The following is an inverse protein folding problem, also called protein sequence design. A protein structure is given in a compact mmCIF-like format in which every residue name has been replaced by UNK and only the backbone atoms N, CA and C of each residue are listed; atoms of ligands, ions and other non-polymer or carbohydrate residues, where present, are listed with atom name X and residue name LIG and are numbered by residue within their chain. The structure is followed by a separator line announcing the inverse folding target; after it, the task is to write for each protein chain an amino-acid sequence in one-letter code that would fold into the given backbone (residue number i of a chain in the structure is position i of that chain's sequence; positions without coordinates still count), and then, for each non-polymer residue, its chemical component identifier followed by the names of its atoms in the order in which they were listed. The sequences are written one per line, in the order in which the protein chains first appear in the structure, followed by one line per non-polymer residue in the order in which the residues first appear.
data_IF_439557925970
#
_entry.id   IF_439557925970
#
_cell.length_a   1.000
_cell.length_b   1.000
_cell.length_c   1.000
_cell.angle_alpha   90.00
_cell.angle_beta   90.00
_cell.angle_gamma   90.00
#
_symmetry.space_group_name_H-M   'P 1'
#
loop_
_entity.id
_entity.type
_entity.pdbx_description
1 polymer ?
#
# COMPACT_ATOMS: atom_id res chain seq x y z
N UNK A 1 2.00 25.27 -7.52
CA UNK A 1 2.33 24.24 -7.83
C UNK A 1 2.94 23.10 -6.96
N UNK A 2 1.96 22.40 -6.86
CA UNK A 2 2.00 20.96 -5.96
C UNK A 2 3.14 20.19 -6.72
N UNK A 3 4.23 19.87 -6.59
CA UNK A 3 5.37 19.13 -6.47
C UNK A 3 4.57 18.03 -6.86
N UNK A 4 4.45 17.18 -8.18
CA UNK A 4 3.74 15.94 -7.79
C UNK A 4 5.32 14.67 -7.70
N UNK A 5 4.79 14.01 -6.89
CA UNK A 5 6.09 13.29 -6.40
C UNK A 5 5.87 11.96 -7.55
N UNK A 6 6.96 11.15 -7.75
CA UNK A 6 6.95 9.84 -8.69
C UNK A 6 6.16 8.86 -8.36
N UNK A 7 5.64 8.85 -7.16
CA UNK A 7 4.67 7.36 -6.70
C UNK A 7 3.34 8.29 -6.54
N UNK A 8 2.87 9.23 -7.00
CA UNK A 8 1.61 9.81 -7.27
C UNK A 8 0.69 9.05 -7.68
N UNK A 9 0.91 8.51 -8.84
CA UNK A 9 0.33 7.93 -9.78
C UNK A 9 0.15 6.25 -9.21
N UNK A 10 1.27 5.83 -8.78
CA UNK A 10 1.14 4.42 -7.98
C UNK A 10 0.20 4.33 -7.28
N UNK A 11 0.04 5.14 -5.90
CA UNK A 11 -0.47 5.06 -4.92
C UNK A 11 -2.25 6.06 -5.84
N UNK A 12 -2.58 6.48 -6.49
CA UNK A 12 -3.71 6.41 -6.85
C UNK A 12 -4.51 5.55 -7.85
N UNK A 13 -3.50 4.45 -8.38
CA UNK A 13 -3.77 3.39 -9.16
C UNK A 13 -4.36 2.03 -7.73
N UNK A 14 -3.23 2.02 -6.86
CA UNK A 14 -3.84 1.15 -5.80
C UNK A 14 -4.84 1.70 -4.86
N UNK A 15 -5.40 2.83 -4.71
CA UNK A 15 -6.55 3.30 -4.16
C UNK A 15 -7.37 3.31 -5.21
N UNK A 16 -7.46 3.17 -6.57
CA UNK A 16 -8.93 2.53 -7.53
C UNK A 16 -8.82 1.15 -7.45
N UNK A 17 -7.93 0.07 -7.27
CA UNK A 17 -7.65 -0.92 -7.10
C UNK A 17 -8.26 -1.57 -5.78
N UNK A 18 -8.24 -0.81 -4.71
CA UNK A 18 -8.86 -1.37 -3.11
C UNK A 18 -10.16 -1.02 -3.79
N UNK A 19 -10.83 0.05 -4.21
CA UNK A 19 -12.09 0.27 -4.19
C UNK A 19 -12.69 -0.89 -5.11
N UNK A 20 -12.17 -1.67 -5.94
CA UNK A 20 -12.59 -2.54 -7.04
C UNK A 20 -12.93 -4.13 -5.85
N UNK A 21 -11.99 -3.91 -4.54
CA UNK A 21 -12.19 -5.01 -3.32
C UNK A 21 -12.96 -4.89 -2.35
N UNK A 22 -13.89 -3.85 -2.93
CA UNK A 22 -14.76 -3.37 -2.05
C UNK A 22 -13.86 -2.76 -0.45
N UNK A 23 -12.95 -2.02 -0.59
CA UNK A 23 -11.90 -1.78 0.26
C UNK A 23 -11.72 -0.17 0.63
N UNK A 24 -12.34 0.24 -0.32
CA UNK A 24 -12.17 1.81 -0.35
C UNK A 24 -11.50 2.75 0.67
N UNK A 25 -10.61 3.23 0.73
CA UNK A 25 -10.16 4.26 1.77
C UNK A 25 -11.17 5.29 1.84
N UNK A 26 -11.26 5.93 3.18
CA UNK A 26 -11.79 7.15 3.34
C UNK A 26 -10.99 8.21 3.14
N UNK A 27 -9.55 8.30 3.22
CA UNK A 27 -8.38 9.07 3.21
C UNK A 27 -6.82 8.28 2.46
N UNK A 28 -6.59 8.55 1.47
CA UNK A 28 -4.69 8.21 0.75
C UNK A 28 -4.24 9.66 0.67
N UNK A 29 -2.73 9.15 0.72
CA UNK A 29 -2.04 10.52 0.34
C UNK A 29 -0.78 10.41 0.34
N UNK A 30 0.00 10.67 -0.71
CA UNK A 30 1.67 10.64 -0.39
C UNK A 30 2.63 12.10 -0.35
N UNK A 31 3.46 11.72 0.46
CA UNK A 31 4.38 12.48 0.89
C UNK A 31 6.16 12.22 0.60
N UNK A 32 7.06 13.17 0.79
CA UNK A 32 8.12 12.63 1.04
C UNK A 32 8.63 13.04 2.47
N UNK A 33 8.92 12.09 3.41
CA UNK A 33 9.70 12.23 4.25
C UNK A 33 10.87 13.04 5.06
N UNK A 34 10.98 13.46 6.27
CA UNK A 34 12.09 14.50 6.39
C UNK A 34 14.11 13.45 6.21
N UNK A 35 13.72 12.10 6.08
CA UNK A 35 14.58 11.36 6.00
C UNK A 35 14.72 11.82 4.37
N UNK A 36 14.00 11.92 3.26
CA UNK A 36 13.94 11.79 2.02
C UNK A 36 13.34 10.47 1.11
N UNK A 37 12.17 9.93 1.73
CA UNK A 37 11.64 8.71 1.25
C UNK A 37 10.08 9.13 0.81
N UNK A 38 9.86 8.61 -0.32
CA UNK A 38 8.90 8.77 -0.65
C UNK A 38 8.00 7.64 -0.39
N UNK A 39 6.91 8.07 0.50
CA UNK A 39 5.46 7.36 1.66
C UNK A 39 4.10 7.72 0.66
N UNK A 40 3.55 6.55 0.67
CA UNK A 40 2.15 6.70 0.47
C UNK A 40 1.25 5.67 1.60
N UNK A 41 0.14 6.57 2.15
CA UNK A 41 -0.60 5.96 3.21
C UNK A 41 -1.89 6.01 2.99
N UNK A 42 -2.91 5.31 2.96
CA UNK A 42 -4.14 4.75 3.29
C UNK A 42 -4.57 4.62 4.74
N UNK A 43 -6.13 5.15 4.78
CA UNK A 43 -6.61 5.57 6.52
C UNK A 43 -7.77 5.15 6.15
N UNK A 44 -8.84 5.18 7.28
CA UNK A 44 -10.15 5.33 7.46
C UNK A 44 -11.36 4.71 6.65
N UNK A 45 -11.13 3.18 6.82
CA UNK A 45 -11.88 2.11 6.08
C UNK A 45 -12.63 2.12 6.42
N UNK A 46 -13.91 1.54 5.92
CA UNK A 46 -15.27 1.16 5.87
C UNK A 46 -15.43 0.30 7.19
N UNK A 47 -16.63 0.46 8.16
CA UNK A 47 -16.18 -0.06 8.92
C UNK A 47 -16.66 -1.57 9.18
N UNK A 48 -17.55 -1.46 7.95
CA UNK A 48 -17.84 -3.14 7.75
C UNK A 48 -16.32 -3.95 6.90
N UNK A 49 -15.70 -3.61 6.63
CA UNK A 49 -14.34 -3.83 5.90
C UNK A 49 -13.48 -4.72 7.05
N UNK A 50 -13.46 -3.93 8.38
CA UNK A 50 -12.40 -4.20 9.37
C UNK A 50 -12.86 -5.46 10.59
N UNK A 51 -12.17 -6.67 10.25
CA UNK A 51 -12.13 -7.83 11.30
C UNK A 51 -12.42 -7.28 12.88
N UNK A 52 -12.95 -6.91 13.95
CA UNK A 52 -12.58 -6.61 14.49
C UNK A 52 -11.73 -7.68 15.88
N UNK A 53 -12.46 -8.81 15.68
CA UNK A 53 -11.60 -9.85 16.09
C UNK A 53 -9.77 -9.69 16.17
N UNK A 54 -9.82 -9.37 14.90
CA UNK A 54 -8.63 -9.38 14.46
C UNK A 54 -7.49 -8.04 14.69
N UNK A 55 -8.51 -7.04 14.66
CA UNK A 55 -7.79 -5.67 14.75
C UNK A 55 -8.78 -4.97 15.58
N UNK A 56 -8.09 -4.62 16.66
CA UNK A 56 -8.45 -3.67 17.86
C UNK A 56 -8.81 -2.31 17.29
N UNK A 57 -7.74 -1.97 16.65
CA UNK A 57 -7.95 -0.31 16.09
C UNK A 57 -7.60 -0.52 14.36
N UNK A 58 -8.65 -0.15 13.40
CA UNK A 58 -8.21 -0.24 12.49
C UNK A 58 -7.00 -0.23 11.87
N UNK A 59 -6.15 -0.81 10.95
CA UNK A 59 -4.81 -0.73 10.36
C UNK A 59 -4.67 0.17 9.82
N UNK A 60 -3.94 1.14 9.22
CA UNK A 60 -3.42 1.94 8.08
C UNK A 60 -2.57 0.97 7.06
N UNK A 61 -2.64 1.45 5.75
CA UNK A 61 -1.50 0.85 5.01
C UNK A 61 -0.60 2.07 4.74
N UNK A 62 0.77 1.30 4.80
CA UNK A 62 1.60 2.39 4.52
C UNK A 62 2.74 1.73 3.15
N UNK A 63 3.02 2.33 2.37
CA UNK A 63 4.09 1.75 1.40
C UNK A 63 5.32 3.01 1.63
N UNK A 64 6.22 2.47 1.20
CA UNK A 64 7.46 3.03 1.54
C UNK A 64 8.46 2.74 0.30
N UNK A 65 8.92 3.46 -0.28
CA UNK A 65 9.76 3.10 -1.73
C UNK A 65 10.81 2.10 -1.05
N UNK A 66 11.03 1.38 0.17
CA UNK A 66 12.72 0.84 0.37
C UNK A 66 12.29 -0.15 0.98
N UNK A 67 10.94 -0.41 2.11
CA UNK A 67 10.74 -1.14 2.88
C UNK A 67 9.55 -1.75 2.87
N UNK A 68 8.30 -1.18 1.39
CA UNK A 68 7.44 -1.63 0.61
C UNK A 68 6.41 -1.46 1.46
N UNK A 69 5.33 -2.37 1.61
CA UNK A 69 3.89 -2.38 2.03
C UNK A 69 4.18 -3.02 3.89
N UNK A 70 3.00 -2.27 4.50
CA UNK A 70 3.46 -2.42 5.92
C UNK A 70 1.69 -2.17 6.16
N UNK A 71 1.44 -2.82 7.19
CA UNK A 71 -0.21 -2.73 7.85
C UNK A 71 0.80 -1.89 9.34
N UNK A 72 0.30 -1.02 9.63
CA UNK A 72 0.13 -0.20 10.74
C UNK A 72 -1.60 0.00 11.81
N UNK A 73 -1.68 -0.39 12.90
CA UNK A 73 -2.94 -0.39 13.77
C UNK A 73 -2.37 0.97 14.81
N UNK A 74 -3.71 2.18 14.44
CA UNK A 74 -3.79 3.19 15.26
C UNK A 74 -3.93 2.89 16.53
N UNK A 75 -2.70 3.48 17.32
CA UNK A 75 -2.73 3.51 18.78
C UNK A 75 -1.60 2.85 19.48
N UNK A 76 -0.60 2.71 18.68
CA UNK A 76 1.28 2.58 19.10
C UNK A 76 1.47 1.61 18.13
N UNK A 77 2.88 2.31 17.67
CA UNK A 77 4.12 1.30 16.92
C UNK A 77 4.63 0.10 17.41
N UNK A 78 3.38 -1.14 18.38
CA UNK A 78 3.96 -1.91 18.65
C UNK A 78 3.34 -3.13 17.87
N UNK A 79 2.25 -2.98 17.12
CA UNK A 79 1.79 -3.86 15.47
C UNK A 79 2.12 -3.13 14.41
N UNK A 80 3.34 -3.41 14.02
CA UNK A 80 4.14 -3.17 12.28
C UNK A 80 3.79 -4.13 11.91
N UNK A 81 3.05 -4.81 11.00
CA UNK A 81 3.36 -6.15 10.23
C UNK A 81 3.95 -5.76 8.50
N UNK A 82 4.65 -6.66 8.00
CA UNK A 82 4.39 -6.49 6.24
C UNK A 82 3.13 -7.04 5.85
N UNK A 83 2.54 -6.20 5.06
CA UNK A 83 1.23 -6.73 4.17
C UNK A 83 1.91 -8.44 3.80
N UNK A 84 1.19 -9.21 3.51
CA UNK A 84 1.39 -10.53 2.58
C UNK A 84 2.98 -10.28 2.80
N UNK A 85 3.94 -10.95 3.34
CA UNK A 85 5.47 -10.68 2.85
C UNK A 85 5.53 -11.53 1.89
N UNK A 86 5.03 -12.89 1.64
CA UNK A 86 5.38 -13.47 0.56
C UNK A 86 4.80 -13.87 -0.69
N UNK A 87 3.84 -12.67 -0.44
CA UNK A 87 2.73 -12.17 -1.74
C UNK A 87 3.55 -11.12 -2.16
N UNK A 88 3.29 -9.72 -1.65
CA UNK A 88 3.82 -8.15 -2.10
C UNK A 88 5.27 -8.32 -1.77
N UNK A 89 5.39 -7.15 -3.03
CA UNK A 89 7.17 -6.46 -2.60
C UNK A 89 6.80 -5.13 -3.16
N UNK A 90 7.71 -4.07 -2.63
CA UNK A 90 7.90 -2.85 -2.60
C UNK A 90 6.87 -2.41 -4.20
N UNK A 91 7.12 -2.88 -4.89
CA UNK A 91 6.63 -2.46 -6.69
C UNK A 91 5.77 -3.63 -6.77
N UNK A 92 4.76 -4.32 -6.51
CA UNK A 92 3.67 -5.18 -6.63
C UNK A 92 3.02 -4.40 -7.34
N UNK A 93 1.98 -5.12 -8.26
CA UNK A 93 1.03 -4.51 -8.48
C UNK A 93 -0.31 -4.11 -7.90
N UNK A 94 -0.84 -2.90 -8.49
CA UNK A 94 -1.85 -2.15 -7.26
C UNK A 94 -2.89 -3.27 -6.80
N UNK A 95 -3.47 -4.74 -7.91
CA UNK A 95 -4.64 -5.16 -7.42
C UNK A 95 -4.35 -6.41 -6.34
N UNK A 96 -2.38 -6.75 -6.64
CA UNK A 96 -2.32 -7.48 -6.00
C UNK A 96 -1.82 -7.07 -4.64
N UNK A 97 -1.85 -5.97 -4.35
CA UNK A 97 -1.53 -4.81 -2.75
C UNK A 97 -3.04 -4.86 -2.20
N UNK A 98 -4.00 -4.75 -3.65
CA UNK A 98 -5.23 -4.27 -2.99
C UNK A 98 -5.76 -5.56 -2.20
N UNK A 99 -5.81 -6.97 -2.75
CA UNK A 99 -6.00 -7.85 -2.58
C UNK A 99 -5.71 -8.76 -1.33
N UNK A 100 -4.01 -8.26 -1.55
CA UNK A 100 -3.51 -8.86 0.19
C UNK A 100 -4.26 -7.53 1.21
N UNK A 101 -4.52 -6.54 1.04
CA UNK A 101 -5.13 -5.09 1.85
C UNK A 101 -5.93 -6.10 2.28
N UNK A 102 -7.37 -6.27 1.24
CA UNK A 102 -8.84 -6.66 1.65
C UNK A 102 -9.01 -7.93 2.23
N UNK A 103 -8.07 -9.11 2.27
CA UNK A 103 -8.17 -10.33 2.63
C UNK A 103 -7.44 -9.23 4.44
N UNK A 104 -6.26 -8.75 4.49
CA UNK A 104 -5.64 -8.57 6.18
C UNK A 104 -6.74 -7.93 6.42
N UNK A 105 -7.24 -7.17 6.21
CA UNK A 105 -8.58 -6.68 6.46
C UNK A 105 -9.28 -7.44 7.52
N UNK A 106 -9.97 -8.47 6.43
CA UNK A 106 -10.44 -9.91 7.11
C UNK A 106 -10.28 -10.41 7.70
N UNK A 107 -8.68 -10.18 8.93
CA UNK A 107 -8.07 -11.07 9.38
C UNK A 107 -7.60 -12.19 8.81
N UNK A 108 -7.26 -12.36 7.34
CA UNK A 108 -6.46 -13.17 6.62
C UNK A 108 -4.73 -12.81 5.91
N UNK A 109 -4.37 -12.46 7.14
CA UNK A 109 -3.01 -11.73 7.07
C UNK A 109 -1.83 -12.26 6.08
N UNK A 110 -2.33 -13.84 5.72
CA UNK A 110 -1.07 -14.10 4.36
C UNK A 110 -2.05 -14.47 3.39
N UNK A 111 -1.87 -14.39 2.31
CA UNK A 111 -2.98 -14.54 1.08
C UNK A 111 -2.88 -15.90 0.53
N UNK A 112 -1.66 -16.93 0.91
CA UNK A 112 -1.62 -17.95 0.12
C UNK A 112 -0.75 -17.25 -1.32
N UNK A 113 -0.85 -18.73 -2.04
CA UNK A 113 -0.31 -18.34 -3.34
C UNK A 113 -1.50 -17.33 -4.47
N UNK A 114 -1.51 -16.85 -4.69
CA UNK A 114 -2.14 -15.68 -5.36
C UNK A 114 -2.62 -16.36 -6.76
N UNK A 115 -4.01 -16.98 -7.21
CA UNK A 115 -3.64 -17.18 -8.16
C UNK A 115 -4.14 -15.80 -9.17
N UNK A 116 -3.08 -15.45 -9.22
CA UNK A 116 -3.64 -14.32 -10.20
C UNK A 116 -3.81 -15.24 -11.87
N UNK A 117 -4.96 -15.07 -12.62
CA UNK A 117 -5.69 -15.49 -14.00
C UNK A 117 -4.82 -14.94 -15.07
N UNK A 118 -4.05 -14.22 -14.48
CA UNK A 118 -2.91 -13.66 -15.88
C UNK A 118 -3.29 -12.43 -16.26
N UNK A 119 -4.15 -11.97 -15.93
CA UNK A 119 -5.47 -10.74 -15.97
C UNK A 119 -4.62 -9.55 -15.59
N UNK A 120 -3.32 -9.61 -14.36
CA UNK A 120 -3.06 -8.41 -13.85
C UNK A 120 -1.27 -8.07 -14.47
N UNK A 121 -1.44 -7.26 -15.07
CA UNK A 121 -0.43 -6.82 -16.27
C UNK A 121 -0.22 -5.32 -15.27
N UNK A 122 1.49 -5.77 -14.72
CA UNK A 122 1.99 -4.24 -14.22
C UNK A 122 3.48 -4.57 -14.62
N UNK A 123 3.94 -3.43 -14.84
CA UNK A 123 5.52 -3.19 -15.02
C UNK A 123 5.79 -1.90 -14.51
N UNK A 124 6.60 -2.66 -13.11
CA UNK A 124 6.97 -1.32 -12.55
C UNK A 124 8.67 -0.74 -12.50
N UNK A 125 8.79 -0.50 -13.62
CA UNK A 125 9.90 -0.23 -14.32
C UNK A 125 10.23 1.02 -14.53
N UNK A 126 9.25 1.68 -14.86
CA UNK A 126 8.67 3.27 -15.24
C UNK A 126 8.97 4.19 -13.84
N UNK A 127 8.37 3.47 -13.46
CA UNK A 127 7.81 4.02 -11.27
C UNK A 127 9.09 3.89 -10.89
N UNK A 128 9.62 2.78 -10.93
CA UNK A 128 11.20 2.54 -10.49
C UNK A 128 12.39 3.61 -11.11
N UNK A 129 12.41 3.96 -12.32
CA UNK A 129 13.15 4.70 -13.20
C UNK A 129 12.88 6.10 -12.39
N UNK A 130 11.23 6.45 -12.39
CA UNK A 130 11.09 7.78 -11.93
C UNK A 130 11.55 8.22 -10.94
N UNK A 131 11.38 7.44 -9.44
CA UNK A 131 12.17 7.32 -8.05
C UNK A 131 13.03 7.79 -8.51
N UNK A 132 14.28 6.84 -8.96
CA UNK A 132 15.54 6.80 -9.29
C UNK A 132 16.07 8.07 -9.63
N UNK A 133 15.30 8.73 -10.60
CA UNK A 133 15.40 9.86 -11.31
C UNK A 133 15.28 11.05 -9.98
N UNK A 134 14.72 10.87 -9.40
CA UNK A 134 14.29 12.24 -8.44
C UNK A 134 15.03 11.99 -6.87
N UNK A 135 15.62 10.64 -6.87
CA UNK A 135 16.85 10.61 -5.58
C UNK A 135 18.09 11.25 -6.27
N UNK A 136 18.54 10.62 -7.47
CA UNK A 136 19.15 11.74 -7.86
C UNK A 136 19.41 13.33 -8.21
N UNK A 137 17.88 13.79 -7.85
CA UNK A 137 17.83 15.40 -7.89
C UNK A 137 18.13 15.72 -6.72
N UNK A 138 17.33 14.55 -5.35
CA UNK A 138 17.79 15.36 -4.01
C UNK A 138 19.06 15.42 -3.54
N UNK A 139 19.79 14.27 -4.16
CA UNK A 139 21.63 14.33 -3.37
C UNK A 139 22.01 15.37 -3.54
#
# INVERSE_FOLDING_TARGET
MTNELPHDDYIGAVADALEMYGVRPGMYWTEDDEDGRLIGVFRDWPADTVDTDTWLHAPFLLWDQHEGWRLIEEGGGRNIRDLDPEGVNPFSSPRQVACSMANALRGHLVTGPICTDGSWSWDSRPLEAAIKEWELAES
#
